data_IF_939958000501
#
_entry.id   IF_939958000501
#
_cell.length_a   1.000
_cell.length_b   1.000
_cell.length_c   1.000
_cell.angle_alpha   90.00
_cell.angle_beta   90.00
_cell.angle_gamma   90.00
#
_symmetry.space_group_name_H-M   'P 1'
#
loop_
_entity.id
_entity.type
_entity.pdbx_description
1 polymer ?
#
# COMPACT_ATOMS: atom_id res chain seq x y z
N UNK A 1 2.21 20.61 -3.69
CA UNK A 1 2.48 20.40 -5.00
C UNK A 1 1.26 20.84 -6.16
N UNK A 2 0.14 19.83 -6.38
CA UNK A 2 -0.78 19.54 -7.75
C UNK A 2 -2.14 20.35 -6.53
N UNK A 3 -2.19 20.52 -5.58
CA UNK A 3 -3.27 21.76 -4.28
C UNK A 3 -3.05 22.58 -5.03
N UNK A 4 -1.01 23.12 -4.71
CA UNK A 4 -0.68 24.82 -4.09
C UNK A 4 -0.68 25.12 -5.99
N UNK A 5 -0.41 24.50 -6.94
CA UNK A 5 -0.53 24.94 -8.59
C UNK A 5 -2.19 25.68 -8.89
N UNK A 6 -3.09 24.90 -8.27
CA UNK A 6 -3.88 25.05 -8.13
C UNK A 6 -4.75 26.24 -7.44
N UNK A 7 -4.58 26.33 -6.41
CA UNK A 7 -4.34 27.67 -5.63
C UNK A 7 -3.86 28.98 -6.26
N UNK A 8 -2.89 28.27 -6.78
CA UNK A 8 -1.95 29.87 -7.39
C UNK A 8 -2.67 30.14 -8.70
N UNK A 9 -3.24 29.23 -9.37
CA UNK A 9 -3.53 29.67 -10.56
C UNK A 9 -5.29 30.31 -10.02
N UNK A 10 -5.62 29.61 -8.94
CA UNK A 10 -7.29 30.61 -8.60
C UNK A 10 -6.74 32.28 -8.23
N UNK A 11 -5.58 32.05 -7.36
CA UNK A 11 -5.13 33.31 -6.70
C UNK A 11 -4.46 34.83 -7.52
N UNK A 12 -3.97 34.26 -9.31
CA UNK A 12 -3.87 34.91 -10.12
C UNK A 12 -5.10 34.65 -11.38
N UNK A 13 -5.85 34.86 -11.24
CA UNK A 13 -7.26 35.03 -11.43
C UNK A 13 -8.47 35.65 -10.82
N UNK A 14 -8.05 35.52 -9.78
CA UNK A 14 -8.63 36.42 -8.99
C UNK A 14 -8.23 38.18 -9.18
N UNK A 15 -6.70 38.06 -8.90
CA UNK A 15 -6.50 39.56 -9.22
C UNK A 15 -6.43 40.16 -10.54
N UNK A 16 -6.69 39.42 -11.32
CA UNK A 16 -7.02 39.64 -13.05
C UNK A 16 -8.08 40.13 -12.98
N UNK A 17 -9.45 39.90 -12.00
CA UNK A 17 -10.44 39.95 -12.24
C UNK A 17 -10.86 38.78 -13.17
N UNK A 18 -10.35 37.74 -13.70
CA UNK A 18 -11.19 36.56 -14.22
C UNK A 18 -11.75 35.41 -13.82
N UNK A 19 -12.56 35.03 -14.13
CA UNK A 19 -13.26 33.83 -13.67
C UNK A 19 -12.22 32.52 -14.00
N UNK A 20 -12.37 31.69 -12.69
CA UNK A 20 -11.21 30.67 -12.83
C UNK A 20 -12.35 29.60 -13.93
N UNK A 21 -11.46 28.93 -14.81
CA UNK A 21 -12.34 27.76 -15.05
C UNK A 21 -11.22 26.53 -15.07
N UNK A 22 -11.43 25.57 -14.21
CA UNK A 22 -10.76 24.30 -14.22
C UNK A 22 -10.01 23.75 -15.09
N UNK A 23 -9.37 23.66 -15.48
CA UNK A 23 -8.79 22.38 -16.09
C UNK A 23 -9.91 21.48 -15.91
N UNK A 24 -9.91 20.25 -17.37
CA UNK A 24 -10.38 18.85 -17.14
C UNK A 24 -9.80 18.06 -18.05
N UNK A 25 -9.75 16.81 -17.63
CA UNK A 25 -8.69 16.14 -18.27
C UNK A 25 -10.11 15.62 -19.20
N UNK A 26 -9.72 14.54 -20.41
CA UNK A 26 -10.58 13.37 -21.50
C UNK A 26 -11.70 13.05 -20.87
N UNK A 27 -11.59 12.40 -19.03
CA UNK A 27 -12.50 11.75 -18.34
C UNK A 27 -13.02 13.01 -17.47
N UNK A 28 -13.18 13.79 -17.69
CA UNK A 28 -13.95 15.12 -16.98
C UNK A 28 -13.50 15.62 -15.61
N UNK A 29 -12.50 14.93 -15.40
CA UNK A 29 -12.06 15.06 -13.65
C UNK A 29 -11.06 16.43 -13.92
N UNK A 30 -11.27 17.27 -12.71
CA UNK A 30 -10.38 18.26 -12.78
C UNK A 30 -8.92 17.87 -11.94
N UNK A 31 -8.11 18.54 -11.94
CA UNK A 31 -6.77 18.19 -11.55
C UNK A 31 -6.86 17.67 -9.73
N UNK A 32 -7.38 18.45 -9.31
CA UNK A 32 -7.48 17.96 -7.76
C UNK A 32 -8.33 16.85 -7.49
N UNK A 33 -9.66 16.48 -8.28
CA UNK A 33 -10.07 15.38 -8.55
C UNK A 33 -9.56 14.22 -9.00
N UNK A 34 -8.70 14.41 -10.33
CA UNK A 34 -7.68 13.08 -11.00
C UNK A 34 -7.07 12.74 -9.10
N UNK A 35 -6.18 14.04 -9.12
CA UNK A 35 -5.26 13.12 -7.78
C UNK A 35 -5.77 12.76 -6.18
N UNK A 36 -7.04 13.18 -6.08
CA UNK A 36 -7.86 13.33 -4.79
C UNK A 36 -8.39 11.51 -5.11
N UNK A 37 -8.72 10.91 -6.22
CA UNK A 37 -9.25 9.84 -6.42
C UNK A 37 -8.16 9.14 -6.98
N UNK A 38 -6.89 9.30 -7.54
CA UNK A 38 -5.77 8.75 -7.68
C UNK A 38 -5.21 7.34 -6.81
N UNK A 39 -5.77 8.22 -5.38
CA UNK A 39 -5.34 7.29 -4.25
C UNK A 39 -6.17 5.68 -4.07
N UNK A 40 -7.43 5.75 -4.67
CA UNK A 40 -8.11 4.60 -4.36
C UNK A 40 -7.65 3.32 -5.58
N UNK A 41 -7.32 4.19 -7.07
CA UNK A 41 -6.74 3.55 -7.84
C UNK A 41 -5.30 2.97 -7.73
N UNK A 42 -4.39 3.28 -7.34
CA UNK A 42 -2.66 3.44 -6.88
C UNK A 42 -2.53 2.49 -6.04
N UNK A 43 -3.47 1.94 -4.95
CA UNK A 43 -3.71 0.92 -4.00
C UNK A 43 -4.23 -0.25 -4.30
N UNK A 44 -4.49 -0.22 -5.97
CA UNK A 44 -5.19 -2.04 -6.05
C UNK A 44 -4.34 -2.33 -7.32
N UNK A 45 -3.95 -3.42 -7.43
CA UNK A 45 -3.43 -4.08 -8.21
C UNK A 45 -4.39 -3.87 -9.75
N UNK A 46 -3.59 -3.36 -10.48
CA UNK A 46 -4.06 -3.07 -12.43
C UNK A 46 -4.85 -4.63 -12.95
N UNK A 47 -5.24 -5.73 -12.27
CA UNK A 47 -6.01 -6.59 -12.43
C UNK A 47 -7.35 -6.56 -12.23
N UNK A 48 -7.55 -5.47 -10.67
CA UNK A 48 -8.59 -5.52 -10.26
C UNK A 48 -9.44 -3.96 -10.74
N UNK A 49 -8.87 -3.18 -11.22
CA UNK A 49 -9.59 -1.71 -11.89
C UNK A 49 -10.46 -1.92 -12.72
N UNK A 50 -11.91 -1.40 -12.66
CA UNK A 50 -13.00 -0.84 -13.36
C UNK A 50 -12.47 -0.31 -14.05
N UNK A 51 -12.87 -0.13 -15.75
CA UNK A 51 -12.72 0.64 -16.88
C UNK A 51 -12.49 2.22 -16.59
N UNK A 52 -13.34 2.93 -15.47
CA UNK A 52 -13.08 4.03 -15.34
C UNK A 52 -12.07 4.59 -14.17
N UNK A 53 -11.40 3.42 -13.80
CA UNK A 53 -10.15 3.41 -13.17
C UNK A 53 -9.19 3.18 -13.54
N UNK A 54 -9.18 2.25 -14.61
CA UNK A 54 -8.62 2.29 -15.95
C UNK A 54 -7.65 3.40 -16.32
N UNK A 55 -9.24 4.24 -17.02
CA UNK A 55 -8.61 5.41 -17.89
C UNK A 55 -8.23 6.49 -17.06
N UNK A 56 -8.22 6.34 -15.56
CA UNK A 56 -8.14 7.21 -14.58
C UNK A 56 -6.44 7.06 -14.61
N UNK A 57 -6.15 5.97 -14.37
CA UNK A 57 -4.92 5.46 -14.06
C UNK A 57 -3.84 5.99 -15.58
N UNK A 58 -4.35 5.75 -16.48
CA UNK A 58 -3.44 5.92 -17.81
C UNK A 58 -3.67 7.39 -18.41
N UNK A 59 -4.22 8.42 -17.43
CA UNK A 59 -4.30 10.28 -17.40
C UNK A 59 -3.51 10.49 -16.85
N UNK A 60 -3.31 10.06 -15.34
CA UNK A 60 -2.78 10.17 -14.56
C UNK A 60 -1.17 9.26 -14.57
N UNK A 61 -0.43 8.27 -15.27
CA UNK A 61 0.63 7.89 -15.92
C UNK A 61 1.15 8.87 -16.88
N UNK A 62 0.50 9.38 -17.68
CA UNK A 62 1.14 10.06 -18.63
C UNK A 62 1.40 11.58 -17.73
N UNK A 63 0.28 12.14 -16.91
CA UNK A 63 0.82 13.15 -16.88
C UNK A 63 1.68 13.22 -15.51
N UNK A 64 1.70 12.40 -14.79
CA UNK A 64 3.04 12.26 -13.55
C UNK A 64 3.82 10.59 -13.70
N UNK A 65 5.09 10.33 -14.77
CA UNK A 65 5.70 9.33 -14.84
C UNK A 65 6.66 8.74 -13.94
N UNK A 66 6.61 9.47 -12.86
CA UNK A 66 7.37 9.61 -11.48
C UNK A 66 6.18 8.47 -10.42
N UNK A 67 4.84 8.90 -10.39
CA UNK A 67 3.95 7.75 -9.93
C UNK A 67 3.86 6.66 -10.48
N UNK A 68 4.19 6.44 -11.84
CA UNK A 68 3.82 5.13 -12.91
C UNK A 68 5.30 4.51 -12.18
N UNK A 69 6.38 4.94 -12.22
CA UNK A 69 7.52 4.54 -11.68
C UNK A 69 7.33 3.59 -10.06
N UNK A 70 6.58 4.65 -9.44
CA UNK A 70 6.47 3.57 -8.40
C UNK A 70 5.49 3.06 -7.89
N UNK A 71 3.93 2.83 -8.49
CA UNK A 71 3.61 1.73 -8.61
C UNK A 71 3.75 0.88 -9.52
N UNK A 72 4.57 0.97 -10.46
CA UNK A 72 5.35 -0.08 -11.07
C UNK A 72 5.96 -1.46 -10.33
N UNK A 73 6.98 -0.29 -9.21
CA UNK A 73 7.72 -0.90 -8.01
C UNK A 73 6.90 -2.13 -6.81
N UNK A 74 5.77 -1.43 -6.55
CA UNK A 74 4.88 -1.91 -5.86
C UNK A 74 4.25 -2.77 -6.48
N UNK A 75 3.42 -2.85 -7.28
CA UNK A 75 3.00 -4.19 -8.26
C UNK A 75 4.17 -5.34 -8.41
N UNK A 76 5.75 -4.94 -8.69
CA UNK A 76 6.86 -6.16 -8.61
C UNK A 76 6.23 -6.58 -7.39
N UNK A 77 6.87 -5.81 -6.42
CA UNK A 77 6.92 -6.33 -4.80
C UNK A 77 5.80 -7.31 -4.89
N UNK A 78 4.49 -6.72 -4.88
CA UNK A 78 3.50 -7.73 -4.60
C UNK A 78 3.47 -8.88 -5.29
N UNK A 79 3.80 -9.17 -6.64
CA UNK A 79 4.28 -10.28 -7.48
C UNK A 79 4.84 -11.50 -7.11
N UNK A 80 6.38 -10.51 -6.40
CA UNK A 80 7.56 -11.49 -5.85
C UNK A 80 6.74 -11.86 -4.66
N UNK A 81 5.84 -11.39 -3.85
CA UNK A 81 5.39 -12.31 -2.47
C UNK A 81 4.56 -13.03 -3.29
N UNK A 82 3.32 -13.06 -3.81
CA UNK A 82 2.40 -13.67 -4.52
C UNK A 82 2.29 -14.97 -5.33
N UNK A 83 3.61 -14.89 -5.63
CA UNK A 83 4.04 -16.36 -6.85
C UNK A 83 5.02 -16.75 -5.85
N UNK A 84 4.56 -18.60 -6.34
CA UNK A 84 5.51 -19.58 -5.68
C UNK A 84 7.00 -19.58 -6.21
N UNK A 85 7.86 -18.99 -5.51
CA UNK A 85 9.17 -18.82 -5.71
C UNK A 85 9.83 -19.95 -4.61
N UNK A 86 10.69 -20.72 -4.87
CA UNK A 86 11.85 -21.31 -3.96
C UNK A 86 12.75 -20.19 -3.04
N UNK A 87 13.15 -20.24 -2.11
CA UNK A 87 14.06 -19.25 -1.38
C UNK A 87 14.62 -18.31 -1.95
N UNK A 88 15.90 -19.08 -2.70
CA UNK A 88 16.88 -18.66 -3.00
C UNK A 88 16.21 -17.70 -4.57
N UNK A 89 15.60 -17.64 -5.31
CA UNK A 89 14.65 -17.08 -6.39
C UNK A 89 14.63 -16.27 -6.06
N UNK A 90 13.36 -16.25 -4.63
CA UNK A 90 12.82 -14.97 -3.93
C UNK A 90 13.98 -14.36 -3.67
N UNK A 91 14.82 -14.63 -3.22
CA UNK A 91 16.00 -13.63 -2.32
C UNK A 91 16.65 -12.71 -3.60
N UNK A 92 17.19 -13.61 -4.77
CA UNK A 92 17.52 -13.00 -6.28
C UNK A 92 16.48 -11.84 -6.26
N UNK A 93 15.18 -11.97 -6.57
CA UNK A 93 14.05 -11.11 -7.22
C UNK A 93 13.89 -10.08 -6.28
N UNK A 94 14.07 -10.13 -4.91
CA UNK A 94 13.99 -9.07 -3.79
C UNK A 94 15.20 -8.20 -4.33
N UNK A 95 16.52 -8.84 -4.23
CA UNK A 95 17.84 -7.74 -4.04
C UNK A 95 17.94 -7.43 -5.38
N UNK A 96 17.44 -7.83 -6.83
CA UNK A 96 17.18 -7.34 -8.12
C UNK A 96 16.01 -5.82 -7.85
N UNK A 97 14.66 -5.98 -6.91
CA UNK A 97 13.93 -5.01 -7.03
C UNK A 97 14.49 -3.73 -6.01
N UNK A 98 15.35 -3.96 -5.15
CA UNK A 98 15.93 -3.40 -3.96
C UNK A 98 17.42 -2.33 -5.16
N UNK A 99 17.91 -2.97 -5.63
CA UNK A 99 19.00 -2.41 -6.47
C UNK A 99 18.19 -1.60 -7.59
N UNK A 100 16.66 -1.65 -7.71
CA UNK A 100 16.21 -0.76 -8.55
C UNK A 100 15.22 0.37 -8.39
N UNK A 101 14.95 0.40 -6.51
CA UNK A 101 14.58 1.52 -5.61
C UNK A 101 15.89 2.28 -5.27
N UNK A 102 16.89 1.49 -5.19
CA UNK A 102 18.21 2.50 -5.10
C UNK A 102 19.01 3.33 -6.05
N UNK A 103 18.68 2.65 -7.61
CA UNK A 103 19.00 3.62 -8.85
C UNK A 103 17.93 4.89 -8.98
N UNK A 104 16.89 4.63 -8.18
CA UNK A 104 15.83 5.67 -8.42
C UNK A 104 15.45 6.72 -7.48
N UNK A 105 16.19 6.47 -6.51
CA UNK A 105 16.10 7.58 -5.08
C UNK A 105 15.28 7.56 -4.53
N UNK A 106 14.37 7.09 -4.80
CA UNK A 106 12.65 7.58 -4.24
C UNK A 106 12.64 7.17 -2.84
N UNK A 107 12.23 8.39 -1.91
CA UNK A 107 12.35 8.53 -0.70
C UNK A 107 11.30 8.12 -0.18
N UNK A 108 10.24 7.82 -0.14
CA UNK A 108 9.10 7.05 -0.57
C UNK A 108 9.42 5.50 0.51
N UNK A 109 9.99 4.87 -0.53
CA UNK A 109 10.30 3.35 -0.19
C UNK A 109 11.36 3.33 0.84
N UNK A 110 12.22 4.15 1.56
CA UNK A 110 12.97 3.95 2.96
C UNK A 110 12.61 3.75 3.57
N UNK A 111 11.67 3.54 4.07
CA UNK A 111 11.04 2.23 5.20
C UNK A 111 10.59 0.84 4.82
N UNK A 112 10.12 0.89 3.56
CA UNK A 112 10.23 -0.60 3.14
C UNK A 112 11.74 -1.17 2.67
N UNK A 113 12.65 -0.40 2.40
CA UNK A 113 14.12 -1.30 2.17
C UNK A 113 14.50 -1.18 3.58
N UNK A 114 14.37 -0.24 4.97
CA UNK A 114 14.93 -0.27 5.62
C UNK A 114 14.31 -1.26 6.72
N UNK A 115 12.68 -1.84 6.30
CA UNK A 115 12.72 -2.68 7.23
C UNK A 115 12.82 -4.55 6.43
N UNK A 116 13.14 -4.31 5.05
CA UNK A 116 13.35 -5.36 4.02
C UNK A 116 14.61 -5.81 4.99
N UNK A 117 15.95 -4.37 5.13
CA UNK A 117 17.03 -4.97 5.72
C UNK A 117 17.61 -5.24 6.98
N UNK A 118 16.58 -4.88 8.05
CA UNK A 118 16.86 -5.71 8.96
C UNK A 118 15.65 -6.65 9.32
N UNK A 119 14.96 -6.88 8.57
CA UNK A 119 14.30 -8.26 8.73
C UNK A 119 14.44 -9.42 7.41
N UNK A 120 15.41 -9.07 7.00
CA UNK A 120 15.68 -9.70 5.88
C UNK A 120 15.52 -11.36 5.70
N UNK A 121 16.47 -12.23 6.57
CA UNK A 121 16.04 -13.46 6.51
C UNK A 121 14.72 -13.68 7.12
N UNK A 122 14.22 -13.20 8.05
CA UNK A 122 12.22 -13.14 8.46
C UNK A 122 11.62 -13.33 7.12
N UNK A 123 12.16 -12.44 6.14
CA UNK A 123 10.93 -12.26 5.08
C UNK A 123 10.88 -13.55 3.81
N UNK A 124 12.34 -13.37 3.96
CA UNK A 124 12.69 -14.70 2.92
C UNK A 124 12.14 -16.32 3.91
N UNK A 125 12.25 -16.46 5.32
CA UNK A 125 11.61 -17.35 5.47
C UNK A 125 9.57 -17.63 4.92
N UNK A 126 9.43 -16.43 5.22
CA UNK A 126 7.84 -16.67 4.42
C UNK A 126 7.69 -17.53 2.86
N UNK A 127 8.90 -17.79 2.16
CA UNK A 127 9.01 -18.34 1.16
C UNK A 127 9.08 -20.16 1.30
N UNK A 128 9.11 -20.42 2.28
CA UNK A 128 9.73 -21.63 2.86
C UNK A 128 8.53 -22.15 2.79
N UNK A 129 7.44 -21.47 3.91
CA UNK A 129 6.75 -22.32 4.84
C UNK A 129 5.47 -21.39 3.84
N UNK A 130 5.32 -20.37 3.37
CA UNK A 130 3.90 -19.26 3.26
C UNK A 130 2.79 -19.08 4.12
N UNK A 131 3.66 -19.51 5.46
CA UNK A 131 3.33 -18.82 7.09
C UNK A 131 2.70 -17.35 6.94
N UNK A 132 1.80 -17.11 6.43
CA UNK A 132 0.53 -15.65 6.49
C UNK A 132 0.43 -15.79 7.91
N UNK A 133 0.20 -14.17 8.05
CA UNK A 133 -0.28 -14.02 9.69
C UNK A 133 -1.64 -14.55 9.98
N UNK A 134 -2.08 -15.59 9.00
CA UNK A 134 -3.46 -16.20 9.46
C UNK A 134 -3.59 -17.31 10.67
N UNK A 135 -2.27 -17.64 10.60
CA UNK A 135 -2.28 -18.02 11.95
C UNK A 135 -2.73 -17.84 13.02
N UNK A 136 -1.33 -16.11 13.18
CA UNK A 136 -1.86 -14.63 14.37
C UNK A 136 -3.08 -14.35 14.23
N UNK A 137 -3.67 -14.45 13.16
CA UNK A 137 -5.31 -13.67 13.18
C UNK A 137 -6.12 -14.73 13.32
N UNK A 138 -5.86 -15.88 13.33
CA UNK A 138 -6.76 -17.36 13.66
C UNK A 138 -6.67 -17.31 15.55
N UNK A 139 -5.22 -17.18 15.70
CA UNK A 139 -5.39 -16.79 17.33
C UNK A 139 -6.33 -16.03 18.07
N UNK A 140 -5.79 -14.97 17.47
CA UNK A 140 -6.12 -13.58 17.94
C UNK A 140 -8.20 -13.26 17.88
N UNK A 141 -8.30 -14.42 17.04
CA UNK A 141 -9.90 -14.59 16.74
C UNK A 141 -10.30 -14.99 17.91
N UNK A 142 -9.93 -16.13 18.12
CA UNK A 142 -9.45 -17.27 19.45
C UNK A 142 -9.87 -16.17 20.74
N UNK A 143 -8.91 -15.71 21.09
CA UNK A 143 -8.68 -14.96 21.67
C UNK A 143 -9.94 -13.85 22.16
N UNK A 144 -10.44 -12.89 21.03
CA UNK A 144 -11.32 -12.37 21.07
C UNK A 144 -13.14 -12.65 20.94
N UNK A 145 -12.91 -14.18 20.98
CA UNK A 145 -14.16 -15.04 20.67
C UNK A 145 -13.93 -15.40 22.53
N UNK A 146 -13.45 -15.76 23.06
CA UNK A 146 -12.75 -16.36 24.35
C UNK A 146 -13.50 -15.17 25.32
N UNK A 147 -12.81 -13.68 24.91
CA UNK A 147 -12.31 -12.32 25.80
C UNK A 147 -14.31 -12.15 25.67
N UNK A 148 -14.61 -12.37 24.92
CA UNK A 148 -16.41 -12.16 24.52
C UNK A 148 -17.03 -12.61 25.64
N UNK A 149 -16.94 -14.43 25.79
CA UNK A 149 -17.71 -15.15 26.83
C UNK A 149 -17.52 -14.68 28.18
N UNK A 150 -16.63 -14.11 28.39
CA UNK A 150 -15.99 -13.20 29.94
C UNK A 150 -16.31 -11.97 29.40
N UNK A 151 -16.73 -11.53 29.08
CA UNK A 151 -17.28 -9.64 29.21
C UNK A 151 -18.03 -9.78 30.99
N UNK A 152 -17.21 -8.57 31.71
CA UNK A 152 -16.94 -8.35 33.04
C UNK A 152 -16.04 -8.93 34.32
N UNK A 153 -15.13 -9.97 33.15
CA UNK A 153 -14.30 -10.00 34.50
C UNK A 153 -12.84 -9.46 34.25
N UNK A 154 -12.76 -8.68 34.98
CA UNK A 154 -11.54 -7.49 35.65
C UNK A 154 -10.36 -8.41 36.16
N UNK A 155 -10.25 -9.54 36.13
CA UNK A 155 -9.18 -10.66 36.55
C UNK A 155 -8.69 -10.64 35.71
N UNK A 156 -7.26 -10.08 35.47
CA UNK A 156 -6.54 -10.45 34.18
C UNK A 156 -5.46 -11.42 34.32
N UNK A 157 -4.91 -11.67 35.42
CA UNK A 157 -4.24 -13.15 35.66
C UNK A 157 -4.98 -14.45 35.64
N UNK A 158 -6.39 -14.17 36.21
CA UNK A 158 -7.56 -15.20 35.86
C UNK A 158 -7.82 -15.66 34.27
N UNK A 159 -7.82 -14.78 33.56
CA UNK A 159 -8.22 -14.77 32.19
C UNK A 159 -7.10 -15.18 31.35
N UNK A 160 -5.64 -15.16 31.84
CA UNK A 160 -4.35 -15.59 31.20
C UNK A 160 -4.60 -17.08 31.35
N UNK A 161 -4.73 -17.63 32.85
CA UNK A 161 -4.61 -18.78 32.60
C UNK A 161 -5.69 -19.72 32.28
N UNK A 162 -6.80 -19.62 32.09
CA UNK A 162 -8.13 -19.87 31.38
C UNK A 162 -7.79 -19.82 29.85
N UNK A 163 -7.42 -18.64 29.30
CA UNK A 163 -6.75 -18.52 27.87
C UNK A 163 -5.33 -20.23 27.78
N UNK A 164 -4.38 -19.87 28.56
CA UNK A 164 -3.34 -20.86 28.63
C UNK A 164 -4.31 -22.16 28.76
N UNK A 165 -4.99 -22.81 29.50
CA UNK A 165 -5.71 -24.22 29.70
C UNK A 165 -6.40 -24.13 28.05
N UNK A 166 -6.53 -22.95 27.57
CA UNK A 166 -7.17 -23.71 25.98
C UNK A 166 -6.61 -23.40 25.21
N UNK A 167 -5.19 -23.16 24.88
CA UNK A 167 -4.10 -22.97 23.80
C UNK A 167 -2.78 -24.06 24.17
N UNK A 168 -3.12 -24.53 25.00
CA UNK A 168 -2.11 -25.59 25.30
C UNK A 168 -2.51 -27.51 25.20
#
# INVERSE_FOLDING_TARGET
MARDLENDEIQRCKEQNIEYVPFRYANGDARKQLLARAKHVLVKHYSKWTESQRIRAEIIFEHYPELKSVYDLAIELTNIYNKHYDKDVARGKLALWYNKIEKLGYGCFRTVTNTMQNYYETILNYFVNRETNAFAESFNAKIKAFRAQFRGVGDIPFFIFRLCKLTG
#
